data_IF_439408104481
#
_entry.id   IF_439408104481
#
_cell.length_a   1.000
_cell.length_b   1.000
_cell.length_c   1.000
_cell.angle_alpha   90.00
_cell.angle_beta   90.00
_cell.angle_gamma   90.00
#
_symmetry.space_group_name_H-M   'P 1'
#
loop_
_entity.id
_entity.type
_entity.pdbx_description
1 polymer ?
#
# COMPACT_ATOMS: atom_id res chain seq x y z
N UNK A 1 33.99 28.02 3.10
CA UNK A 1 32.61 27.24 3.61
C UNK A 1 32.09 26.28 2.26
N UNK A 2 33.00 25.46 2.82
CA UNK A 2 32.52 24.17 2.29
C UNK A 2 31.16 23.66 1.80
N UNK A 3 30.47 24.03 0.80
CA UNK A 3 28.84 23.23 0.66
C UNK A 3 29.00 22.29 0.83
N UNK A 4 28.51 21.21 2.03
CA UNK A 4 28.68 19.76 1.49
C UNK A 4 27.30 19.39 0.47
N UNK A 5 26.43 20.46 0.24
CA UNK A 5 25.15 20.15 -0.34
C UNK A 5 25.17 19.10 -1.40
N UNK A 6 26.35 19.24 -2.39
CA UNK A 6 26.47 17.90 -3.36
C UNK A 6 26.74 16.47 -3.08
N UNK A 7 27.76 16.96 -1.92
CA UNK A 7 27.99 15.39 -1.40
C UNK A 7 26.88 14.88 -0.66
N UNK A 8 26.17 15.62 0.20
CA UNK A 8 25.22 14.88 1.13
C UNK A 8 23.89 14.44 -0.04
N UNK A 9 23.41 15.03 -1.22
CA UNK A 9 22.82 14.63 -2.62
C UNK A 9 23.12 13.94 -2.90
N UNK A 10 24.52 13.30 -3.53
CA UNK A 10 24.70 12.17 -3.98
C UNK A 10 24.86 11.04 -2.87
N UNK A 11 25.16 10.81 -1.74
CA UNK A 11 24.68 10.25 -0.41
C UNK A 11 23.80 9.44 -0.54
N UNK A 12 22.31 10.54 -0.64
CA UNK A 12 21.41 10.52 -0.47
C UNK A 12 20.68 9.62 -1.18
N UNK A 13 21.30 10.46 -2.30
CA UNK A 13 20.74 9.14 -3.53
C UNK A 13 21.30 8.05 -4.33
N UNK A 14 22.48 7.88 -3.71
CA UNK A 14 22.61 6.57 -3.54
C UNK A 14 22.37 5.48 -3.06
N UNK A 15 22.05 6.27 -1.75
CA UNK A 15 21.30 5.35 -0.61
C UNK A 15 19.60 5.06 -0.65
N UNK A 16 19.11 5.85 -1.49
CA UNK A 16 17.74 5.93 -2.05
C UNK A 16 17.81 4.57 -3.13
N UNK A 17 18.58 4.79 -4.09
CA UNK A 17 18.33 4.29 -5.53
C UNK A 17 18.44 2.17 -5.35
N UNK A 18 17.69 1.76 -6.45
CA UNK A 18 17.37 0.84 -5.61
C UNK A 18 16.37 0.31 -4.76
N UNK A 19 16.77 0.80 -3.62
CA UNK A 19 16.33 0.43 -2.20
C UNK A 19 14.75 1.31 -2.03
N UNK A 20 14.35 1.93 -3.03
CA UNK A 20 12.83 2.85 -2.61
C UNK A 20 11.91 1.52 -3.16
N UNK A 21 10.80 1.72 -2.63
CA UNK A 21 10.10 0.00 -2.89
C UNK A 21 8.19 0.77 -3.02
N UNK A 22 7.80 0.07 -4.22
CA UNK A 22 6.38 0.84 -4.12
C UNK A 22 5.44 -0.31 -4.04
N UNK A 23 4.19 -0.37 -4.95
CA UNK A 23 3.13 -1.58 -5.01
C UNK A 23 3.49 -1.42 -6.68
N UNK A 24 3.90 -2.56 -7.10
CA UNK A 24 3.79 -3.11 -8.76
C UNK A 24 2.54 -2.94 -9.18
N UNK A 25 1.86 -2.14 -9.63
CA UNK A 25 0.95 -2.14 -10.58
C UNK A 25 -0.58 -2.89 -10.19
N UNK A 26 -0.61 -3.44 -9.14
CA UNK A 26 -1.58 -4.38 -8.15
C UNK A 26 -1.21 -4.62 -7.01
N UNK A 27 -1.05 -3.38 -6.03
CA UNK A 27 -1.14 -3.30 -4.75
C UNK A 27 -2.47 -3.71 -4.36
N UNK A 28 -2.31 -4.08 -2.55
CA UNK A 28 -3.19 -4.91 -2.28
C UNK A 28 -4.24 -3.51 -1.96
N UNK A 29 -5.61 -4.54 -2.53
CA UNK A 29 -6.67 -4.23 -2.93
C UNK A 29 -7.74 -3.43 -1.98
N UNK A 30 -8.47 -2.76 -1.55
CA UNK A 30 -9.62 -3.09 -0.52
C UNK A 30 -11.03 -3.04 -1.51
N UNK A 31 -11.49 -3.95 -1.75
CA UNK A 31 -12.56 -4.23 -2.70
C UNK A 31 -13.68 -4.41 -2.10
N UNK A 32 -15.14 -4.12 -2.45
CA UNK A 32 -16.54 -3.94 -1.66
C UNK A 32 -17.43 -4.54 -3.03
N UNK A 33 -18.09 -5.53 -2.52
CA UNK A 33 -18.90 -6.21 -3.42
C UNK A 33 -20.52 -6.22 -2.26
N UNK A 34 -21.22 -5.71 -3.55
CA UNK A 34 -22.31 -6.28 -3.15
C UNK A 34 -23.32 -7.63 -3.26
N UNK A 35 -23.55 -8.40 -1.97
CA UNK A 35 -24.23 -9.35 -1.83
C UNK A 35 -25.94 -9.47 -1.97
N UNK A 36 -26.40 -10.48 -2.80
CA UNK A 36 -27.95 -10.41 -2.63
C UNK A 36 -28.12 -11.78 -2.74
N UNK A 37 -29.14 -12.29 -2.08
CA UNK A 37 -29.71 -13.76 -2.69
C UNK A 37 -31.10 -13.55 -3.60
N UNK A 38 -30.96 -14.85 -5.15
CA UNK A 38 -31.84 -14.61 -6.08
C UNK A 38 -32.53 -16.24 -5.74
N UNK A 39 -33.24 -16.69 -6.22
CA UNK A 39 -33.51 -18.55 -6.08
C UNK A 39 -32.92 -19.08 -5.49
N UNK A 40 -32.26 -19.19 -4.33
CA UNK A 40 -31.54 -19.91 -3.33
C UNK A 40 -29.68 -19.97 -3.51
N UNK A 41 -29.55 -18.64 -4.40
CA UNK A 41 -28.01 -18.91 -4.94
C UNK A 41 -27.22 -17.46 -4.24
N UNK A 42 -26.26 -17.35 -4.32
CA UNK A 42 -25.88 -16.31 -4.31
C UNK A 42 -25.94 -15.02 -5.26
N UNK A 43 -25.70 -13.91 -5.52
CA UNK A 43 -25.01 -12.96 -6.48
C UNK A 43 -24.18 -11.83 -5.71
N UNK A 44 -23.61 -11.68 -6.62
CA UNK A 44 -22.34 -11.15 -6.27
C UNK A 44 -22.22 -9.77 -7.15
N UNK A 45 -22.42 -8.53 -6.86
CA UNK A 45 -22.36 -7.27 -7.74
C UNK A 45 -23.51 -7.77 -8.84
N UNK A 46 -24.72 -8.36 -8.83
CA UNK A 46 -25.66 -9.05 -9.86
C UNK A 46 -25.52 -10.24 -10.53
N UNK A 47 -23.85 -10.73 -10.49
CA UNK A 47 -23.94 -11.91 -11.29
C UNK A 47 -24.10 -13.21 -10.23
N UNK A 48 -24.46 -13.94 -10.65
CA UNK A 48 -25.08 -15.57 -9.99
C UNK A 48 -23.76 -16.16 -9.70
N UNK A 49 -23.62 -16.58 -8.57
CA UNK A 49 -22.43 -17.49 -8.18
C UNK A 49 -21.14 -17.49 -8.77
N UNK A 50 -20.35 -16.10 -8.90
CA UNK A 50 -19.13 -16.22 -9.56
C UNK A 50 -18.21 -16.37 -9.28
N UNK A 51 -17.31 -17.17 -10.17
CA UNK A 51 -15.73 -16.95 -9.92
C UNK A 51 -14.62 -15.84 -9.67
N UNK A 52 -14.80 -15.30 -8.59
CA UNK A 52 -14.09 -14.12 -8.13
C UNK A 52 -11.82 -14.47 -8.15
N UNK A 53 -11.49 -13.41 -8.48
CA UNK A 53 -10.14 -13.25 -7.95
C UNK A 53 -10.06 -12.57 -7.08
N UNK A 54 -9.04 -13.13 -6.02
CA UNK A 54 -8.89 -12.15 -4.80
C UNK A 54 -7.08 -12.51 -4.81
N UNK A 55 -6.03 -11.54 -4.18
CA UNK A 55 -4.95 -11.32 -4.72
C UNK A 55 -4.55 -11.00 -3.15
N UNK A 56 -3.10 -12.30 -3.05
CA UNK A 56 -2.87 -12.38 -1.31
C UNK A 56 -2.98 -10.92 -0.85
N UNK A 57 -2.73 -10.57 0.83
CA UNK A 57 -2.57 -8.87 1.01
C UNK A 57 -3.47 -8.27 0.83
N UNK A 58 -4.22 -8.30 0.35
CA UNK A 58 -5.80 -7.58 -0.15
C UNK A 58 -7.02 -7.73 0.83
N UNK A 59 -7.88 -7.07 1.09
CA UNK A 59 -8.98 -6.80 2.06
C UNK A 59 -10.18 -6.94 1.18
N UNK A 60 -11.22 -7.61 0.90
CA UNK A 60 -12.33 -8.10 -0.04
C UNK A 60 -13.70 -7.77 1.30
N UNK A 61 -14.56 -6.90 1.12
CA UNK A 61 -16.08 -6.69 1.94
C UNK A 61 -17.11 -7.36 0.95
N UNK A 62 -17.73 -8.28 1.60
CA UNK A 62 -19.22 -8.76 1.02
C UNK A 62 -20.13 -7.99 2.19
N UNK A 63 -20.79 -6.91 1.65
CA UNK A 63 -21.98 -6.87 2.16
C UNK A 63 -22.64 -7.50 1.87
N UNK A 64 -23.86 -7.82 3.14
CA UNK A 64 -24.89 -8.67 3.33
C UNK A 64 -26.17 -8.17 3.82
N UNK A 65 -26.23 -6.77 3.80
CA UNK A 65 -27.35 -5.66 4.26
C UNK A 65 -28.51 -5.78 3.32
N UNK A 66 -28.28 -6.52 2.18
CA UNK A 66 -29.65 -6.71 1.56
C UNK A 66 -30.63 -7.43 2.45
N UNK A 67 -31.90 -7.09 2.69
CA UNK A 67 -33.01 -8.27 3.33
C UNK A 67 -33.00 -9.85 2.82
N UNK A 68 -32.80 -9.84 1.28
CA UNK A 68 -32.46 -11.00 0.71
C UNK A 68 -31.34 -11.70 0.94
N UNK A 69 -30.45 -11.47 1.45
CA UNK A 69 -29.58 -12.24 2.56
C UNK A 69 -30.20 -13.02 3.70
N UNK A 70 -31.28 -12.84 4.34
CA UNK A 70 -32.07 -13.24 5.70
C UNK A 70 -31.89 -14.80 5.73
N UNK A 71 -31.52 -14.95 6.76
CA UNK A 71 -30.85 -16.48 7.44
C UNK A 71 -29.61 -17.03 6.01
N UNK A 72 -29.11 -15.96 5.10
CA UNK A 72 -28.03 -16.50 4.66
C UNK A 72 -26.66 -15.80 4.87
N UNK A 73 -25.92 -16.41 5.99
CA UNK A 73 -24.49 -15.97 6.22
C UNK A 73 -23.35 -16.40 5.11
N UNK A 74 -22.81 -15.61 4.82
CA UNK A 74 -21.46 -15.60 4.10
C UNK A 74 -20.41 -15.90 4.40
N UNK A 75 -19.98 -17.14 4.01
CA UNK A 75 -18.98 -18.20 4.79
C UNK A 75 -17.55 -18.31 3.81
N UNK A 76 -16.34 -18.68 4.63
CA UNK A 76 -15.72 -18.88 3.72
C UNK A 76 -15.22 -20.37 3.87
N UNK A 77 -14.50 -21.65 2.83
CA UNK A 77 -13.86 -22.49 3.45
C UNK A 77 -13.02 -22.98 1.94
N UNK A 78 -12.31 -23.92 2.65
CA UNK A 78 -11.35 -24.72 1.67
C UNK A 78 -11.64 -26.19 0.84
N UNK A 79 -13.12 -26.02 1.28
CA UNK A 79 -13.77 -27.19 0.79
C UNK A 79 -15.02 -26.49 -0.27
N UNK A 80 -15.52 -26.71 -1.38
CA UNK A 80 -16.70 -26.27 -2.08
C UNK A 80 -17.70 -26.74 -0.96
N UNK A 81 -18.36 -25.74 -0.85
CA UNK A 81 -19.79 -25.40 -0.09
C UNK A 81 -19.18 -25.81 1.58
N UNK A 82 -18.58 -25.49 1.88
CA UNK A 82 -17.90 -25.69 2.69
C UNK A 82 -18.50 -26.59 3.82
N UNK A 83 -19.25 -26.68 4.51
CA UNK A 83 -19.87 -27.21 5.68
C UNK A 83 -20.55 -28.23 5.16
N UNK A 84 -21.48 -28.08 4.33
CA UNK A 84 -22.50 -29.12 3.21
C UNK A 84 -21.60 -30.54 2.72
N UNK A 85 -20.04 -29.50 2.47
CA UNK A 85 -19.46 -29.82 1.61
C UNK A 85 -18.54 -31.22 2.20
N UNK A 86 -18.42 -31.18 3.74
CA UNK A 86 -18.37 -31.98 4.50
C UNK A 86 -16.51 -31.08 4.75
N UNK A 87 -16.38 -30.28 4.74
CA UNK A 87 -15.14 -29.32 4.74
C UNK A 87 -15.31 -28.28 6.25
N UNK A 88 -14.85 -27.78 6.60
CA UNK A 88 -14.80 -26.84 7.40
C UNK A 88 -15.10 -25.09 7.36
N UNK A 89 -15.02 -24.36 7.99
CA UNK A 89 -14.97 -22.52 7.79
C UNK A 89 -13.90 -22.48 7.95
N UNK A 90 -13.33 -21.91 6.65
CA UNK A 90 -11.81 -21.11 6.62
C UNK A 90 -11.85 -19.39 7.24
N UNK A 91 -11.21 -18.96 8.42
CA UNK A 91 -11.30 -18.02 9.80
C UNK A 91 -10.31 -17.03 9.67
N UNK A 92 -9.07 -17.95 8.73
CA UNK A 92 -7.45 -16.83 8.91
C UNK A 92 -8.03 -15.75 7.96
N UNK A 93 -7.64 -14.66 8.54
CA UNK A 93 -8.16 -12.69 8.23
C UNK A 93 -9.62 -13.13 8.07
N UNK A 94 -10.83 -13.65 8.33
CA UNK A 94 -11.80 -13.51 8.03
C UNK A 94 -12.49 -12.74 9.23
N UNK A 95 -13.82 -11.86 9.23
CA UNK A 95 -14.11 -10.92 10.27
C UNK A 95 -15.54 -11.08 9.74
N UNK A 96 -16.48 -11.13 10.71
CA UNK A 96 -18.17 -11.41 10.07
C UNK A 96 -18.47 -10.34 11.13
N UNK A 97 -19.48 -9.31 10.26
CA UNK A 97 -20.21 -8.23 11.29
C UNK A 97 -21.80 -7.72 10.82
N UNK A 98 -22.65 -8.18 11.78
CA UNK A 98 -23.66 -8.18 12.18
C UNK A 98 -24.59 -9.27 11.55
N UNK A 99 -25.72 -9.11 11.66
CA UNK A 99 -26.64 -10.55 11.00
C UNK A 99 -26.82 -10.40 9.37
N UNK A 100 -26.83 -10.90 8.61
CA UNK A 100 -26.87 -11.53 7.22
C UNK A 100 -28.41 -11.07 6.88
N UNK A 101 -28.78 -10.20 6.22
CA UNK A 101 -30.02 -9.45 5.54
C UNK A 101 -30.16 -8.33 6.74
N UNK A 102 -29.44 -7.36 7.35
CA UNK A 102 -29.49 -6.22 8.43
C UNK A 102 -28.91 -5.30 8.11
N UNK A 103 -28.93 -4.20 7.72
CA UNK A 103 -28.51 -2.93 7.93
C UNK A 103 -26.59 -3.18 8.28
N UNK A 104 -25.88 -2.73 7.38
CA UNK A 104 -24.41 -3.06 7.54
C UNK A 104 -23.62 -3.94 8.21
N UNK A 105 -24.19 -5.29 7.95
CA UNK A 105 -23.87 -6.33 8.00
C UNK A 105 -23.20 -6.55 7.07
N UNK A 106 -22.00 -7.85 6.99
CA UNK A 106 -21.03 -8.00 5.97
C UNK A 106 -19.78 -9.14 6.42
N UNK A 107 -19.31 -9.66 5.50
CA UNK A 107 -18.51 -10.51 5.56
C UNK A 107 -17.29 -10.05 5.33
N UNK A 108 -15.92 -9.88 5.62
CA UNK A 108 -14.87 -9.59 4.97
C UNK A 108 -13.50 -10.33 5.60
N UNK A 109 -12.82 -10.58 4.15
CA UNK A 109 -11.18 -11.19 4.44
C UNK A 109 -10.34 -10.53 4.25
N UNK A 110 -9.32 -10.72 4.86
CA UNK A 110 -7.56 -10.15 4.35
C UNK A 110 -6.75 -11.32 4.08
N UNK A 111 -6.73 -11.20 2.93
CA UNK A 111 -6.47 -12.67 2.24
C UNK A 111 -4.94 -12.97 2.56
N UNK A 112 -4.82 -13.61 3.69
CA UNK A 112 -3.24 -14.13 4.20
C UNK A 112 -2.42 -14.43 2.95
N UNK A 113 -0.76 -14.14 3.42
CA UNK A 113 -0.13 -14.23 2.48
C UNK A 113 0.00 -16.28 1.77
N UNK A 114 -0.34 -16.71 2.90
CA UNK A 114 -0.54 -18.43 2.96
C UNK A 114 -1.48 -18.90 3.10
N UNK A 115 -2.37 -18.06 1.90
CA UNK A 115 -3.64 -18.78 1.97
C UNK A 115 -3.97 -19.56 0.93
N UNK A 116 -4.61 -20.75 0.53
CA UNK A 116 -4.35 -21.50 -0.57
C UNK A 116 -5.09 -21.03 -1.19
N UNK A 117 -5.01 -21.51 -2.71
CA UNK A 117 -4.51 -21.12 -4.31
C UNK A 117 -6.16 -20.91 -4.38
N UNK A 118 -7.27 -22.25 -3.78
CA UNK A 118 -8.31 -21.82 -3.95
C UNK A 118 -9.29 -22.00 -2.39
N UNK A 119 -9.98 -20.54 -2.67
CA UNK A 119 -11.23 -20.90 -1.79
C UNK A 119 -12.64 -21.18 -2.17
N UNK A 120 -13.36 -21.19 -1.53
CA UNK A 120 -14.94 -21.00 -1.75
C UNK A 120 -15.01 -20.25 -0.90
N UNK A 121 -16.88 -19.40 -1.44
CA UNK A 121 -17.84 -19.16 -0.53
C UNK A 121 -19.11 -19.97 -0.52
N UNK A 122 -19.63 -19.70 0.49
CA UNK A 122 -20.91 -20.77 0.81
C UNK A 122 -21.95 -19.70 1.73
N UNK A 123 -23.14 -20.38 1.67
CA UNK A 123 -23.96 -20.05 2.75
C UNK A 123 -24.19 -20.86 4.27
N UNK A 124 -23.60 -20.41 4.75
CA UNK A 124 -23.49 -21.15 6.61
C UNK A 124 -24.53 -22.10 6.68
N UNK A 125 -25.37 -21.46 6.46
CA UNK A 125 -27.30 -22.31 6.71
C UNK A 125 -27.94 -23.60 5.89
N UNK A 126 -27.48 -23.37 4.44
CA UNK A 126 -27.75 -24.19 3.61
C UNK A 126 -26.72 -24.49 2.62
N UNK A 127 -27.12 -25.75 1.46
CA UNK A 127 -26.08 -26.06 0.61
C UNK A 127 -26.22 -25.50 -0.58
N UNK A 128 -25.31 -25.69 -1.50
CA UNK A 128 -25.70 -25.11 -2.86
C UNK A 128 -25.83 -24.03 -3.24
N UNK A 129 -25.35 -23.11 -2.64
CA UNK A 129 -25.66 -21.49 -2.62
C UNK A 129 -24.46 -20.74 -3.36
N UNK A 130 -23.38 -21.21 -3.13
CA UNK A 130 -21.69 -20.31 -3.32
C UNK A 130 -20.93 -20.84 -4.64
N UNK A 131 -19.63 -20.27 -4.54
CA UNK A 131 -18.46 -20.36 -6.07
C UNK A 131 -17.37 -20.58 -5.29
N UNK A 132 -16.04 -20.33 -6.26
CA UNK A 132 -15.09 -20.25 -5.82
C UNK A 132 -14.41 -19.12 -6.09
N UNK A 133 -13.34 -18.92 -5.46
CA UNK A 133 -11.95 -18.03 -5.10
C UNK A 133 -10.91 -18.63 -5.50
N UNK A 134 -10.37 -17.84 -6.37
CA UNK A 134 -9.34 -17.63 -7.43
C UNK A 134 -7.95 -16.87 -6.50
N UNK A 135 -7.47 -17.46 -5.99
CA UNK A 135 -6.30 -16.91 -4.82
C UNK A 135 -5.10 -16.47 -5.86
N UNK A 136 -4.69 -15.28 -6.23
CA UNK A 136 -3.58 -15.01 -6.75
C UNK A 136 -2.10 -14.15 -6.07
N UNK A 137 -1.23 -14.41 -6.37
CA UNK A 137 0.03 -14.00 -5.81
C UNK A 137 0.19 -12.38 -4.85
N UNK A 138 0.48 -12.26 -3.92
CA UNK A 138 0.06 -10.71 -3.32
C UNK A 138 0.91 -9.69 -4.50
N UNK A 139 0.79 -8.40 -4.52
CA UNK A 139 1.34 -7.75 -5.54
C UNK A 139 3.00 -7.59 -4.61
N UNK A 140 3.68 -7.49 -5.82
CA UNK A 140 5.04 -7.66 -5.79
C UNK A 140 5.72 -6.25 -5.55
N UNK A 141 6.63 -6.26 -4.58
CA UNK A 141 7.08 -4.99 -4.32
C UNK A 141 8.10 -4.76 -5.59
N UNK A 142 7.93 -3.17 -5.95
CA UNK A 142 8.60 -2.82 -7.33
C UNK A 142 10.09 -1.99 -6.93
N UNK A 143 11.17 -1.51 -7.66
CA UNK A 143 11.65 -0.77 -7.10
C UNK A 143 10.98 0.32 -8.01
N UNK A 144 11.09 1.46 -6.96
CA UNK A 144 10.67 3.04 -7.62
C UNK A 144 11.84 3.41 -7.76
N UNK A 145 11.82 4.12 -9.67
CA UNK A 145 12.99 4.80 -9.74
C UNK A 145 13.35 6.11 -8.72
N UNK A 146 14.31 6.42 -8.60
CA UNK A 146 15.22 7.92 -8.21
C UNK A 146 15.83 8.26 -8.72
N UNK A 147 15.47 9.75 -8.95
CA UNK A 147 15.76 10.92 -10.08
C UNK A 147 16.45 12.08 -9.21
N UNK A 148 17.47 12.79 -9.89
CA UNK A 148 17.56 14.04 -9.45
C UNK A 148 17.40 15.02 -10.38
N UNK A 149 17.39 14.43 -11.82
CA UNK A 149 17.07 15.00 -12.76
C UNK A 149 15.83 13.99 -13.98
N UNK A 150 14.75 13.77 -13.74
CA UNK A 150 13.93 12.89 -14.72
C UNK A 150 13.61 13.15 -16.22
N UNK A 151 14.06 12.04 -16.59
CA UNK A 151 13.73 11.99 -17.89
C UNK A 151 12.85 12.25 -18.74
N UNK A 152 12.65 12.90 -19.99
CA UNK A 152 11.30 12.88 -20.58
C UNK A 152 10.79 11.28 -20.66
N UNK A 153 9.39 11.44 -21.16
CA UNK A 153 8.49 10.50 -20.58
C UNK A 153 8.62 9.03 -19.77
N UNK A 154 9.09 9.61 -18.57
CA UNK A 154 9.23 8.62 -17.53
C UNK A 154 8.10 7.96 -16.76
N UNK A 155 7.98 6.24 -16.54
CA UNK A 155 6.56 6.42 -16.05
C UNK A 155 6.26 5.89 -14.57
N UNK A 156 4.99 6.52 -14.30
CA UNK A 156 5.09 6.45 -12.74
C UNK A 156 4.95 4.69 -12.52
N UNK A 157 5.70 4.57 -10.75
CA UNK A 157 5.90 5.47 -10.11
C UNK A 157 7.45 5.69 -10.40
N UNK A 158 7.42 7.48 -9.78
CA UNK A 158 9.19 7.60 -9.76
C UNK A 158 9.25 8.20 -8.55
N UNK A 159 10.26 8.85 -7.61
CA UNK A 159 10.98 9.77 -6.89
C UNK A 159 12.14 10.75 -7.35
N UNK A 160 11.85 11.74 -6.84
CA UNK A 160 12.99 12.88 -7.10
C UNK A 160 13.36 13.03 -6.06
N UNK A 161 15.07 13.54 -6.54
CA UNK A 161 15.06 14.34 -5.48
C UNK A 161 14.73 16.11 -5.55
N UNK A 162 14.47 16.58 -4.98
CA UNK A 162 14.12 18.52 -5.67
C UNK A 162 14.46 18.95 -4.77
N UNK A 163 14.53 20.25 -4.41
CA UNK A 163 14.62 21.45 -4.19
C UNK A 163 15.47 21.62 -2.33
N UNK A 164 16.76 21.95 -2.20
CA UNK A 164 17.37 21.70 -1.05
C UNK A 164 18.21 23.57 -0.74
N UNK A 165 17.92 23.34 0.74
CA UNK A 165 18.54 24.56 1.28
C UNK A 165 19.20 24.22 2.18
N UNK A 166 20.77 25.31 2.09
CA UNK A 166 21.69 24.96 2.71
C UNK A 166 21.57 26.15 4.05
N UNK A 167 21.97 25.88 5.26
CA UNK A 167 21.83 27.14 6.65
C UNK A 167 23.23 27.04 7.19
N UNK A 168 24.33 27.68 7.17
CA UNK A 168 25.19 27.43 8.13
C UNK A 168 24.87 27.25 9.75
N UNK A 169 25.74 25.91 10.03
CA UNK A 169 24.80 25.63 11.64
C UNK A 169 26.44 25.42 12.65
N UNK A 170 27.27 25.90 12.33
CA UNK A 170 28.52 26.12 12.60
C UNK A 170 29.12 26.85 13.76
N UNK A 171 30.20 26.21 14.78
CA UNK A 171 30.30 26.88 16.21
C UNK A 171 31.70 27.63 15.36
N UNK A 172 32.58 28.25 16.65
CA UNK A 172 33.49 28.98 16.48
C UNK A 172 34.91 27.51 16.09
N UNK A 173 34.62 26.71 16.57
CA UNK A 173 36.00 25.33 16.69
C UNK A 173 35.00 24.76 15.38
N UNK A 174 34.44 24.48 14.88
CA UNK A 174 33.38 23.49 13.91
C UNK A 174 32.39 24.13 12.96
N UNK A 175 32.95 23.29 11.70
CA UNK A 175 32.20 24.13 10.45
C UNK A 175 30.86 22.86 10.13
N UNK A 176 29.78 23.70 10.12
CA UNK A 176 28.46 22.83 10.44
C UNK A 176 27.55 23.29 9.34
N UNK A 177 26.72 22.64 8.80
CA UNK A 177 25.55 23.02 7.79
C UNK A 177 24.55 22.11 8.38
N UNK A 178 23.20 23.08 8.19
CA UNK A 178 21.61 22.08 8.54
C UNK A 178 21.47 22.57 6.79
N UNK A 179 20.92 21.40 6.37
CA UNK A 179 20.66 21.37 4.77
C UNK A 179 19.04 20.63 5.03
N UNK A 180 17.76 21.51 4.54
CA UNK A 180 16.68 21.02 4.32
C UNK A 180 16.53 20.27 2.54
N UNK A 181 16.45 19.05 2.34
CA UNK A 181 16.43 18.25 1.36
C UNK A 181 14.52 17.99 1.28
N UNK A 182 14.01 18.32 0.37
CA UNK A 182 12.64 17.54 -0.20
C UNK A 182 12.74 16.60 -1.20
N UNK A 183 11.77 16.13 -0.80
CA UNK A 183 11.73 14.63 -1.90
C UNK A 183 10.30 14.22 -2.25
N UNK A 184 10.42 14.33 -3.49
CA UNK A 184 8.90 14.01 -4.22
C UNK A 184 8.39 12.82 -4.67
N UNK A 185 8.08 12.35 -4.39
CA UNK A 185 7.25 11.12 -5.23
C UNK A 185 5.84 10.86 -6.06
N UNK A 186 5.76 10.33 -7.18
CA UNK A 186 4.30 10.45 -8.13
C UNK A 186 4.13 9.37 -8.51
N UNK A 187 2.78 9.04 -8.40
CA UNK A 187 2.42 7.90 -8.47
C UNK A 187 0.68 8.34 -9.36
N UNK A 188 0.64 7.41 -10.31
CA UNK A 188 -0.73 6.95 -11.29
C UNK A 188 -1.74 6.04 -10.25
N UNK A 189 -1.32 5.75 -9.66
CA UNK A 189 -2.20 4.55 -9.06
C UNK A 189 -3.35 5.01 -8.83
N UNK A 190 -4.56 4.14 -8.75
CA UNK A 190 -6.04 4.63 -8.34
C UNK A 190 -6.10 4.97 -6.74
N UNK A 191 -6.26 6.02 -6.53
CA UNK A 191 -6.30 5.79 -4.96
C UNK A 191 -5.09 7.02 -4.31
N UNK A 192 -4.71 6.63 -3.08
CA UNK A 192 -3.67 7.32 -2.09
C UNK A 192 -2.84 6.35 -1.40
N UNK A 193 -2.96 5.04 -1.74
CA UNK A 193 -2.44 3.84 -1.61
C UNK A 193 -0.79 3.87 -1.72
N UNK A 194 -0.54 3.65 -2.97
CA UNK A 194 0.79 3.54 -3.42
C UNK A 194 1.61 4.51 -3.35
N UNK A 195 1.83 6.01 -3.33
CA UNK A 195 2.03 7.07 -3.14
C UNK A 195 2.21 7.22 -1.18
N UNK A 196 1.44 6.62 -0.59
CA UNK A 196 1.79 6.58 0.97
C UNK A 196 2.69 5.74 0.94
N UNK A 197 2.99 4.70 0.40
CA UNK A 197 3.87 2.72 0.55
C UNK A 197 5.27 3.44 0.08
N UNK A 198 5.67 4.08 -1.16
CA UNK A 198 6.56 4.94 -1.62
C UNK A 198 7.00 5.87 -0.16
N UNK A 199 6.36 6.60 0.07
CA UNK A 199 6.58 7.90 1.32
C UNK A 199 6.80 7.12 2.24
N UNK A 200 6.71 5.95 2.90
CA UNK A 200 6.95 5.17 4.17
C UNK A 200 8.06 4.50 3.46
N UNK A 201 8.27 3.82 2.46
CA UNK A 201 9.86 3.33 2.24
C UNK A 201 11.01 4.23 1.97
N UNK A 202 10.66 5.70 1.65
CA UNK A 202 11.53 6.74 1.69
C UNK A 202 12.28 7.25 3.07
N UNK A 203 10.64 7.60 3.74
CA UNK A 203 10.78 7.35 5.33
C UNK A 203 11.98 6.31 6.22
N UNK A 204 11.29 5.28 5.81
CA UNK A 204 12.23 4.41 6.38
C UNK A 204 13.79 4.47 6.12
N UNK A 205 14.22 4.65 4.70
CA UNK A 205 15.17 4.89 4.16
C UNK A 205 16.05 6.24 4.96
N UNK A 206 15.11 7.04 5.10
CA UNK A 206 16.52 8.21 5.55
C UNK A 206 16.29 9.00 6.92
N UNK A 207 15.08 8.66 7.50
CA UNK A 207 14.87 9.09 8.62
C UNK A 207 15.59 8.08 9.74
N UNK A 208 16.24 9.05 10.19
CA UNK A 208 17.23 8.75 11.29
C UNK A 208 18.82 7.51 10.85
N UNK A 209 18.70 7.37 9.35
CA UNK A 209 19.50 6.41 8.84
C UNK A 209 21.17 7.07 8.92
N UNK A 210 21.85 5.98 9.07
CA UNK A 210 23.44 6.49 8.65
C UNK A 210 24.23 6.45 7.65
N UNK A 211 24.11 7.46 6.95
CA UNK A 211 24.33 7.87 5.64
C UNK A 211 25.83 8.11 5.73
N UNK A 212 26.46 7.37 4.41
CA UNK A 212 27.99 8.06 4.66
C UNK A 212 28.30 9.09 3.99
N UNK A 213 28.71 10.62 4.37
CA UNK A 213 28.73 11.40 3.51
C UNK A 213 30.43 12.27 3.09
N UNK A 214 31.02 12.29 2.05
CA UNK A 214 31.92 11.98 1.87
C UNK A 214 32.90 13.21 2.33
N UNK A 215 33.90 13.82 2.80
CA UNK A 215 34.39 14.63 3.37
C UNK A 215 33.27 15.34 5.00
N UNK A 216 32.52 14.61 5.39
CA UNK A 216 31.77 14.80 6.08
C UNK A 216 30.84 14.26 6.83
N UNK A 217 30.67 14.56 8.38
CA UNK A 217 29.70 13.87 9.24
C UNK A 217 28.62 14.09 9.36
N UNK A 218 27.81 13.12 8.92
CA UNK A 218 26.37 13.50 9.17
C UNK A 218 25.72 13.02 10.59
N UNK A 219 25.47 14.19 11.17
CA UNK A 219 24.77 13.91 12.56
C UNK A 219 23.44 13.10 12.66
N UNK A 220 22.91 14.01 12.01
CA UNK A 220 21.15 13.39 12.04
C UNK A 220 20.80 13.49 10.37
N UNK A 221 19.52 12.95 10.08
CA UNK A 221 18.30 13.50 8.87
C UNK A 221 17.29 13.08 9.41
N UNK A 222 16.49 13.90 9.68
CA UNK A 222 14.80 13.50 9.94
C UNK A 222 14.03 14.34 9.55
N UNK A 223 12.84 13.46 8.93
CA UNK A 223 11.68 13.80 8.53
C UNK A 223 10.63 15.13 9.41
N UNK A 224 10.56 16.14 8.74
CA UNK A 224 10.17 17.43 9.22
C UNK A 224 8.67 17.67 8.97
N UNK A 225 8.36 17.05 7.07
CA UNK A 225 7.06 17.26 7.22
C UNK A 225 6.39 16.45 5.81
N UNK A 226 5.67 16.02 5.51
CA UNK A 226 5.27 15.12 4.50
C UNK A 226 3.77 15.24 4.42
N UNK A 227 3.10 15.51 3.11
CA UNK A 227 1.74 15.97 2.79
C UNK A 227 1.74 15.02 1.27
N UNK A 228 0.22 14.82 1.11
CA UNK A 228 0.24 13.81 0.12
C UNK A 228 -1.08 14.62 -0.92
N UNK A 229 -0.95 15.32 -1.95
CA UNK A 229 -1.38 16.22 -3.16
C UNK A 229 -2.35 15.06 -4.15
N UNK A 230 -3.40 15.73 -4.85
CA UNK A 230 -3.72 15.54 -6.22
C UNK A 230 -3.82 16.63 -7.25
N UNK A 231 -2.69 15.74 -7.91
CA UNK A 231 -2.62 16.84 -9.11
C UNK A 231 -3.87 17.23 -9.87
N UNK A 232 -4.19 18.48 -11.00
CA UNK A 232 -5.26 18.52 -11.60
C UNK A 232 -5.77 17.69 -12.54
N UNK A 233 -5.24 16.75 -12.89
CA UNK A 233 -5.55 15.67 -13.88
C UNK A 233 -6.36 14.80 -13.03
N UNK A 234 -6.31 14.55 -11.98
CA UNK A 234 -7.57 13.92 -11.04
C UNK A 234 -7.15 12.68 -11.04
N UNK A 235 -5.90 12.03 -11.43
CA UNK A 235 -5.40 10.83 -11.69
C UNK A 235 -3.98 10.91 -10.97
N UNK A 236 -3.25 11.36 -11.01
CA UNK A 236 -1.35 11.72 -10.39
C UNK A 236 -1.98 11.81 -9.34
N UNK A 237 -1.16 11.47 -8.55
CA UNK A 237 -0.66 11.67 -6.50
C UNK A 237 0.70 12.31 -6.66
N UNK A 238 0.60 13.17 -6.15
CA UNK A 238 2.16 13.90 -5.97
C UNK A 238 2.25 14.12 -4.09
N UNK A 239 3.69 13.24 -3.76
CA UNK A 239 3.85 12.98 -2.11
C UNK A 239 5.00 14.26 -2.57
N UNK A 240 5.23 15.05 -1.39
CA UNK A 240 6.10 15.98 -1.18
C UNK A 240 6.85 15.40 0.40
N UNK A 241 7.70 15.32 0.65
CA UNK A 241 8.51 14.96 1.67
C UNK A 241 9.92 16.28 2.37
N UNK A 242 9.75 16.72 2.98
CA UNK A 242 10.68 17.15 3.93
C UNK A 242 12.14 17.12 4.96
N UNK A 243 13.18 16.71 4.95
CA UNK A 243 14.14 16.29 5.59
C UNK A 243 15.33 16.80 5.75
N UNK A 244 15.42 17.24 7.56
CA UNK A 244 16.15 18.09 7.95
C UNK A 244 17.39 17.25 8.23
N UNK A 245 19.28 17.24 7.85
CA UNK A 245 20.00 16.83 7.82
C UNK A 245 21.27 18.17 8.58
N UNK A 246 21.74 17.61 9.40
CA UNK A 246 22.88 18.13 9.94
C UNK A 246 24.47 17.94 9.42
N UNK A 247 25.30 18.63 9.05
CA UNK A 247 26.80 17.91 8.74
C UNK A 247 27.33 18.59 8.98
N UNK A 248 28.68 18.27 9.66
CA UNK A 248 30.09 18.86 10.04
C UNK A 248 31.06 18.47 9.09
N UNK A 249 32.14 19.44 9.16
CA UNK A 249 32.88 19.17 8.67
C UNK A 249 34.29 17.81 9.27
N UNK A 250 34.65 16.70 8.83
CA UNK A 250 35.30 15.61 8.96
C UNK A 250 36.86 16.11 9.22
#
# INVERSE_FOLDING_TARGET
MALHSWELQKAVYAHMNGSVTGIGGSGTESVEYTVTVQNGMFFIDGAQTPTLTLKRGSTYKFKQDDGTNGSHPFYFSTTSDGTHGGGSQYTTGVTHYGTAGNAGSYSLITVANGAPDTLYYYCANHSGMGGQLTITAAPTAVNVPVYDDVPEQTVYPYVILGEETAVNNGSKTLDGVEHTLTVHAWSQYRGRREIKEIMQSVYSLLHNSAITVSGASLVNMRQEFATTLAENDGITRHGVMRFRAVVFDS
#
